data_IF_538901854130
#
_entry.id   IF_538901854130
#
_cell.length_a   1.000
_cell.length_b   1.000
_cell.length_c   1.000
_cell.angle_alpha   90.00
_cell.angle_beta   90.00
_cell.angle_gamma   90.00
#
_symmetry.space_group_name_H-M   'P 1'
#
loop_
_entity.id
_entity.type
_entity.pdbx_description
1 polymer ?
#
# COMPACT_ATOMS: atom_id res chain seq x y z
N UNK A 1 2.57 -1.15 -5.48
CA UNK A 1 2.54 -0.58 -4.37
C UNK A 1 2.24 -1.45 -3.12
N UNK A 2 2.50 -1.79 -1.86
CA UNK A 2 1.93 -2.63 -0.47
C UNK A 2 2.37 -1.62 0.68
N UNK A 3 1.11 -1.56 1.54
CA UNK A 3 1.08 -0.92 2.43
C UNK A 3 0.98 -2.20 3.51
N UNK A 4 1.85 -2.26 5.02
CA UNK A 4 1.17 -3.24 5.91
C UNK A 4 1.08 -2.33 7.24
N UNK A 5 0.05 -2.52 7.63
CA UNK A 5 0.39 -2.14 9.38
C UNK A 5 1.25 -2.33 10.10
N UNK A 6 1.79 -1.80 11.07
CA UNK A 6 2.71 -2.49 11.86
C UNK A 6 2.64 -1.60 12.99
N UNK A 7 3.07 -2.06 14.07
CA UNK A 7 3.17 -1.81 15.77
C UNK A 7 4.09 -0.65 16.11
N UNK A 8 4.05 0.50 16.85
CA UNK A 8 5.35 1.37 17.23
C UNK A 8 6.50 0.73 17.86
N UNK A 9 5.74 -0.02 18.56
CA UNK A 9 6.79 -1.21 19.28
C UNK A 9 7.42 -2.49 18.37
N UNK A 10 7.01 -2.79 17.45
CA UNK A 10 7.80 -3.77 16.54
C UNK A 10 9.07 -3.56 16.55
N UNK A 11 9.69 -4.47 16.43
CA UNK A 11 11.24 -4.95 16.81
C UNK A 11 11.67 -4.85 15.39
N UNK A 12 13.22 -4.73 14.89
CA UNK A 12 13.58 -5.02 13.49
C UNK A 12 13.66 -6.60 12.89
N UNK A 13 13.44 -7.75 14.27
CA UNK A 13 12.87 -8.82 13.64
C UNK A 13 11.56 -9.10 13.03
N UNK A 14 10.23 -8.27 14.05
CA UNK A 14 8.97 -8.16 13.54
C UNK A 14 8.74 -7.81 11.82
N UNK A 15 9.79 -6.57 11.92
CA UNK A 15 9.83 -5.72 10.02
C UNK A 15 10.30 -6.63 9.27
N UNK A 16 11.11 -7.17 9.71
CA UNK A 16 12.04 -8.40 9.19
C UNK A 16 10.84 -9.75 8.61
N UNK A 17 10.03 -10.34 9.28
CA UNK A 17 9.19 -11.15 9.33
C UNK A 17 8.22 -10.74 8.38
N UNK A 18 7.75 -9.51 8.61
CA UNK A 18 6.86 -8.28 8.32
C UNK A 18 6.86 -8.06 6.38
N UNK A 19 8.23 -8.23 6.50
CA UNK A 19 8.48 -7.61 5.29
C UNK A 19 8.95 -9.54 4.10
N UNK A 20 9.38 -10.11 4.93
CA UNK A 20 9.35 -11.78 4.35
C UNK A 20 8.15 -12.07 4.15
N UNK A 21 7.22 -12.20 4.54
CA UNK A 21 5.47 -12.59 4.43
C UNK A 21 5.19 -12.32 3.75
N UNK A 22 4.93 -10.55 3.28
CA UNK A 22 4.79 -9.76 2.32
C UNK A 22 5.23 -9.75 1.76
N UNK A 23 6.38 -9.40 1.24
CA UNK A 23 6.81 -8.93 0.02
C UNK A 23 7.97 -9.80 -0.67
N UNK A 24 8.80 -10.59 0.32
CA UNK A 24 9.94 -11.59 -0.45
C UNK A 24 9.26 -12.76 -0.40
N UNK A 25 7.98 -13.07 -0.33
CA UNK A 25 7.26 -14.17 -0.39
C UNK A 25 6.81 -14.06 -2.02
N UNK A 26 6.34 -13.10 -2.16
CA UNK A 26 5.15 -12.96 -3.41
C UNK A 26 6.67 -11.86 -4.45
N UNK A 27 7.57 -11.28 -4.16
CA UNK A 27 7.92 -11.29 -4.95
C UNK A 27 9.76 -11.56 -5.12
N UNK A 28 10.59 -11.57 -6.16
CA UNK A 28 12.10 -11.79 -6.19
C UNK A 28 12.81 -10.59 -4.48
N UNK A 29 13.81 -11.78 -4.03
CA UNK A 29 14.68 -10.85 -3.24
C UNK A 29 15.44 -9.18 -3.89
N UNK A 30 15.34 -8.05 -3.69
CA UNK A 30 15.66 -7.02 -3.95
C UNK A 30 16.89 -6.93 -3.89
N UNK A 31 18.18 -6.40 -5.26
CA UNK A 31 19.22 -6.56 -4.80
C UNK A 31 19.55 -5.05 -4.47
N UNK A 32 18.62 -3.96 -4.03
CA UNK A 32 18.85 -3.12 -3.35
C UNK A 32 17.74 -2.51 -2.33
N UNK A 33 17.67 -2.23 -1.07
CA UNK A 33 16.92 -1.93 -0.66
C UNK A 33 16.86 -0.08 -0.12
N UNK A 34 15.90 0.50 -0.21
CA UNK A 34 16.37 2.13 -0.11
C UNK A 34 15.46 2.66 1.40
N UNK A 35 16.03 2.54 2.62
CA UNK A 35 15.09 2.89 3.49
C UNK A 35 15.52 4.17 4.74
N UNK A 36 14.67 4.56 5.16
CA UNK A 36 15.02 5.55 6.11
C UNK A 36 16.27 5.41 6.62
N UNK A 37 16.75 6.27 7.95
CA UNK A 37 18.10 5.81 8.81
C UNK A 37 16.79 5.39 10.18
N UNK A 38 15.82 4.82 10.01
CA UNK A 38 14.78 4.15 11.40
C UNK A 38 15.83 3.01 11.74
N UNK A 39 15.97 3.40 13.37
CA UNK A 39 17.13 2.23 14.31
C UNK A 39 16.93 0.32 13.79
N UNK A 40 15.31 0.38 13.69
CA UNK A 40 15.22 -1.37 13.34
C UNK A 40 16.27 -1.36 11.97
N UNK A 41 15.83 -0.35 10.79
CA UNK A 41 16.65 -0.68 9.22
C UNK A 41 18.22 -0.74 8.94
N UNK A 42 18.71 0.10 10.27
CA UNK A 42 20.05 0.31 10.52
C UNK A 42 20.49 -0.64 11.90
N UNK A 43 19.69 -1.29 12.60
CA UNK A 43 20.20 -2.63 13.56
C UNK A 43 21.35 -3.27 12.83
N UNK A 44 21.99 -4.00 13.79
CA UNK A 44 23.30 -4.94 13.07
C UNK A 44 22.23 -5.62 12.48
N UNK A 45 21.56 -6.72 13.36
CA UNK A 45 19.89 -7.56 12.88
C UNK A 45 19.95 -7.22 11.58
N UNK A 46 18.90 -6.16 11.03
CA UNK A 46 18.94 -5.90 9.97
C UNK A 46 19.99 -5.78 8.99
N UNK A 47 20.89 -5.03 9.22
CA UNK A 47 22.53 -5.18 8.47
C UNK A 47 22.94 -6.35 7.81
N UNK A 48 22.70 -7.53 9.19
CA UNK A 48 23.43 -8.76 8.68
C UNK A 48 22.80 -9.75 7.66
N UNK A 49 21.18 -9.41 8.37
CA UNK A 49 20.02 -10.28 7.55
C UNK A 49 20.40 -10.14 5.57
N UNK A 50 20.33 -9.07 5.41
CA UNK A 50 20.42 -8.63 4.15
C UNK A 50 21.77 -8.76 3.43
N UNK A 51 22.97 -8.77 3.84
CA UNK A 51 24.15 -9.03 3.62
C UNK A 51 24.54 -10.57 3.43
N UNK A 52 23.39 -11.80 4.04
CA UNK A 52 23.32 -13.00 4.21
C UNK A 52 22.74 -13.10 2.23
N UNK A 53 21.44 -12.16 2.60
CA UNK A 53 20.60 -12.17 1.20
C UNK A 53 21.29 -11.76 0.07
N UNK A 54 22.99 -10.96 0.12
CA UNK A 54 23.53 -9.83 -0.96
C UNK A 54 21.98 -9.20 -1.34
N UNK A 55 21.58 -8.42 -0.07
CA UNK A 55 20.85 -7.45 -0.67
C UNK A 55 21.93 -6.15 -0.11
N UNK A 56 21.65 -5.42 -1.31
CA UNK A 56 22.23 -3.90 -0.49
C UNK A 56 21.53 -2.94 0.23
N UNK A 57 21.88 -2.40 1.29
CA UNK A 57 21.38 -1.35 1.72
C UNK A 57 21.83 -0.22 1.47
N UNK A 58 20.78 0.63 1.01
CA UNK A 58 21.33 1.92 0.84
C UNK A 58 19.96 2.85 2.00
N UNK A 59 21.01 3.94 2.85
CA UNK A 59 19.79 4.82 3.85
C UNK A 59 19.53 6.16 3.45
N UNK A 60 18.58 6.32 3.01
CA UNK A 60 18.24 7.95 2.69
C UNK A 60 18.71 9.41 3.44
N UNK A 61 19.35 10.35 3.20
CA UNK A 61 19.84 11.15 3.92
C UNK A 61 18.52 11.94 4.01
N UNK A 62 18.82 12.88 4.91
CA UNK A 62 17.67 14.16 5.28
C UNK A 62 18.02 15.22 4.32
N UNK A 63 19.10 15.34 3.24
CA UNK A 63 19.13 16.10 1.97
C UNK A 63 19.05 15.36 0.53
N UNK A 64 18.28 14.58 0.43
CA UNK A 64 18.28 13.78 -0.69
C UNK A 64 16.87 13.30 -1.29
N UNK A 65 16.18 14.46 -1.71
CA UNK A 65 14.95 14.34 -1.71
C UNK A 65 14.45 13.53 -3.19
N UNK A 66 15.82 13.31 -4.25
CA UNK A 66 15.33 12.58 -5.42
C UNK A 66 15.10 10.94 -5.01
N UNK A 67 15.58 10.15 -3.97
CA UNK A 67 15.92 8.71 -3.91
C UNK A 67 14.98 8.75 -2.87
N UNK A 68 14.42 8.95 -1.79
CA UNK A 68 12.98 9.25 -0.97
C UNK A 68 12.22 9.81 -1.83
N UNK A 69 11.93 11.28 -2.48
CA UNK A 69 11.04 11.25 -2.42
C UNK A 69 9.84 10.64 -3.47
N UNK A 70 9.99 9.89 -4.12
CA UNK A 70 8.80 8.41 -4.74
C UNK A 70 8.33 7.90 -3.78
N UNK A 71 9.16 7.06 -2.49
CA UNK A 71 8.46 6.53 -1.30
C UNK A 71 7.47 7.84 -0.60
N UNK A 72 8.07 8.82 -0.31
CA UNK A 72 7.80 10.18 0.49
C UNK A 72 5.93 10.51 0.38
N UNK A 73 6.44 10.83 -1.43
CA UNK A 73 4.92 11.33 -1.91
C UNK A 73 3.79 10.21 -2.35
N UNK A 74 4.47 9.21 -1.87
CA UNK A 74 3.35 7.84 -2.04
C UNK A 74 2.62 7.46 -0.55
N UNK A 75 3.69 7.47 0.13
CA UNK A 75 3.24 7.74 1.92
C UNK A 75 2.68 8.66 2.46
N UNK A 76 2.67 10.00 1.35
CA UNK A 76 1.89 11.32 2.06
C UNK A 76 0.55 10.82 0.62
N UNK A 77 0.51 10.38 -0.39
CA UNK A 77 -0.64 10.20 -1.21
C UNK A 77 -1.99 9.37 -0.45
N UNK A 78 -0.85 7.92 0.66
CA UNK A 78 -1.38 7.24 1.25
C UNK A 78 -2.03 7.61 2.45
N UNK A 79 -1.36 8.68 3.41
CA UNK A 79 -1.93 9.02 4.79
C UNK A 79 -2.88 10.19 4.52
N UNK A 80 -3.03 10.70 3.32
CA UNK A 80 -4.16 11.91 2.74
C UNK A 80 -5.48 10.97 2.11
N UNK A 81 -5.06 9.59 1.60
CA UNK A 81 -6.37 9.09 1.21
C UNK A 81 -7.16 8.39 2.70
N UNK A 82 -6.16 7.83 3.63
CA UNK A 82 -6.68 7.18 5.19
C UNK A 82 -7.33 8.25 5.57
N UNK A 83 -6.48 9.52 5.68
CA UNK A 83 -7.12 10.80 6.88
C UNK A 83 -8.61 11.00 6.09
N UNK A 84 -8.79 10.65 4.79
CA UNK A 84 -10.40 11.16 4.43
C UNK A 84 -10.81 9.96 4.43
N UNK A 85 -10.77 8.90 4.54
CA UNK A 85 -11.74 8.00 5.00
C UNK A 85 -12.05 8.22 6.29
N UNK A 86 -11.08 8.56 7.17
CA UNK A 86 -11.27 8.05 8.49
C UNK A 86 -12.21 9.70 8.60
N UNK A 87 -12.30 10.54 8.17
CA UNK A 87 -12.98 11.97 8.20
C UNK A 87 -14.55 11.86 7.56
N UNK A 88 -14.90 10.90 6.51
CA UNK A 88 -15.72 10.52 5.76
C UNK A 88 -16.34 9.14 6.98
N UNK A 89 -16.27 9.38 8.14
CA UNK A 89 -16.70 8.04 8.80
C UNK A 89 -17.07 6.88 8.26
N UNK A 90 -16.36 6.12 7.91
CA UNK A 90 -16.27 5.17 7.07
C UNK A 90 -15.51 3.78 8.22
N UNK A 91 -15.73 4.05 9.33
CA UNK A 91 -15.96 2.99 9.95
C UNK A 91 -17.16 2.13 10.12
N UNK A 92 -17.15 0.88 9.75
CA UNK A 92 -17.53 -0.21 9.58
C UNK A 92 -17.56 -0.87 10.52
N UNK A 93 -18.71 -0.94 11.68
CA UNK A 93 -18.84 -2.02 12.66
C UNK A 93 -17.22 -1.87 13.38
N UNK A 94 -16.38 -0.84 14.26
CA UNK A 94 -15.51 -0.99 15.09
C UNK A 94 -13.97 -1.22 13.95
N UNK A 95 -13.88 -1.79 12.52
CA UNK A 95 -12.83 -1.98 11.68
C UNK A 95 -11.88 -0.42 11.70
N UNK A 96 -10.94 0.18 12.20
CA UNK A 96 -10.00 0.58 11.90
C UNK A 96 -9.23 0.97 10.48
N UNK A 97 -8.33 1.87 10.17
CA UNK A 97 -7.68 2.21 9.27
C UNK A 97 -6.89 1.00 8.42
N UNK A 98 -6.63 -0.10 9.01
CA UNK A 98 -6.00 -1.39 8.63
C UNK A 98 -7.52 -2.32 8.28
N UNK A 99 -8.66 -2.03 8.19
CA UNK A 99 -9.29 -2.70 7.40
C UNK A 99 -9.55 -2.42 5.83
N UNK A 100 -9.72 -0.72 5.66
CA UNK A 100 -9.11 -0.22 4.43
C UNK A 100 -8.18 -0.84 3.59
N UNK A 101 -7.12 -0.75 4.29
CA UNK A 101 -5.71 -0.98 3.57
C UNK A 101 -5.59 -1.83 2.28
N UNK A 102 -6.30 -3.14 2.16
CA UNK A 102 -6.66 -3.52 0.88
C UNK A 102 -7.17 -3.20 -0.13
N UNK A 103 -8.30 -1.78 0.23
CA UNK A 103 -9.21 -1.10 -0.73
C UNK A 103 -8.35 0.31 -0.90
N UNK A 104 -7.56 0.71 -0.17
CA UNK A 104 -7.07 1.80 -0.79
C UNK A 104 -5.44 1.27 -1.38
N UNK A 105 -5.17 0.38 -1.25
CA UNK A 105 -3.85 -0.37 -1.76
C UNK A 105 -4.00 -0.72 -3.50
N UNK A 106 -5.68 -1.09 -3.26
CA UNK A 106 -6.45 -1.74 -4.73
C UNK A 106 -6.14 -0.25 -5.97
N UNK A 107 -7.10 0.66 -5.20
CA UNK A 107 -7.85 2.03 -5.70
C UNK A 107 -6.32 2.39 -6.21
N UNK A 108 -5.05 2.62 -5.22
CA UNK A 108 -3.83 3.09 -5.94
C UNK A 108 -2.92 2.61 -6.78
N UNK A 109 -3.26 1.37 -6.53
CA UNK A 109 -2.47 0.48 -7.78
C UNK A 109 -3.19 0.05 -9.24
N UNK A 110 -4.25 0.27 -9.22
CA UNK A 110 -5.11 0.29 -10.33
C UNK A 110 -5.36 2.11 -11.06
N UNK A 111 -4.81 3.14 -10.44
CA UNK A 111 -4.87 4.40 -10.92
C UNK A 111 -3.38 4.80 -11.51
N UNK A 112 -4.11 5.27 -12.63
CA UNK A 112 -2.48 5.69 -13.74
C UNK A 112 -1.44 7.00 -12.89
N UNK A 113 -0.68 6.51 -13.18
CA UNK A 113 0.63 7.52 -12.79
C UNK A 113 0.89 9.00 -13.54
N UNK A 114 0.85 9.92 -13.41
CA UNK A 114 1.22 10.98 -14.50
C UNK A 114 2.45 10.91 -15.04
N UNK A 115 3.26 10.21 -13.72
CA UNK A 115 4.61 10.04 -15.00
C UNK A 115 5.01 9.16 -15.42
N UNK A 116 4.30 7.88 -15.41
CA UNK A 116 4.21 6.82 -16.18
C UNK A 116 3.54 6.50 -17.37
N UNK A 117 2.17 7.26 -17.12
CA UNK A 117 1.06 7.23 -18.00
C UNK A 117 0.16 5.87 -17.76
N UNK A 118 0.98 5.02 -17.08
CA UNK A 118 0.49 3.55 -16.48
C UNK A 118 -0.47 3.76 -14.72
N UNK A 119 -0.77 2.46 -14.90
CA UNK A 119 -0.66 2.07 -13.11
C UNK A 119 0.31 1.32 -12.64
N UNK A 120 0.10 1.14 -11.59
CA UNK A 120 1.36 0.42 -10.64
C UNK A 120 1.52 -1.43 -11.13
N UNK A 121 -0.19 -1.67 -10.88
CA UNK A 121 -0.38 -2.99 -11.46
C UNK A 121 0.23 -3.30 -12.69
N UNK A 122 0.15 -2.29 -13.89
CA UNK A 122 0.46 -2.73 -14.92
C UNK A 122 2.38 -3.14 -15.51
N UNK A 123 2.99 -2.07 -14.14
CA UNK A 123 4.14 -1.64 -14.15
C UNK A 123 4.73 -2.73 -13.47
N UNK A 124 3.91 -3.49 -12.45
CA UNK A 124 4.44 -4.61 -11.73
C UNK A 124 4.31 -6.07 -12.71
N UNK A 125 2.94 -6.21 -12.26
CA UNK A 125 2.91 -7.46 -13.53
C UNK A 125 1.76 -7.39 -14.62
N UNK A 126 2.32 -6.57 -15.48
CA UNK A 126 1.72 -6.33 -17.17
C UNK A 126 0.63 -6.36 -17.48
N UNK A 127 -0.24 -6.61 -16.31
CA UNK A 127 -2.16 -6.06 -16.40
C UNK A 127 -2.49 -6.05 -14.88
N UNK A 128 -3.80 -5.08 -15.22
CA UNK A 128 -4.39 -4.92 -13.98
C UNK A 128 -5.04 -5.77 -13.56
N UNK A 129 -5.54 -6.05 -11.93
CA UNK A 129 -6.26 -6.91 -11.15
C UNK A 129 -7.86 -6.55 -11.86
N UNK A 130 -8.59 -7.31 -12.14
CA UNK A 130 -9.90 -7.68 -12.71
C UNK A 130 -10.48 -6.62 -10.75
N UNK A 131 -11.44 -6.04 -11.10
CA UNK A 131 -11.86 -4.93 -9.86
C UNK A 131 -12.91 -6.09 -9.21
N UNK A 132 -13.62 -6.33 -8.60
CA UNK A 132 -14.34 -6.71 -7.97
C UNK A 132 -15.80 -5.56 -8.58
N UNK A 133 -15.72 -4.40 -8.82
CA UNK A 133 -16.85 -3.80 -9.30
C UNK A 133 -16.50 -3.87 -11.00
N UNK A 134 -16.16 -4.49 -11.41
CA UNK A 134 -15.83 -5.45 -12.79
C UNK A 134 -16.72 -6.47 -13.10
N UNK A 135 -16.95 -7.28 -11.85
CA UNK A 135 -17.57 -8.69 -11.80
C UNK A 135 -18.95 -8.82 -11.22
N UNK A 136 -19.31 -7.63 -10.65
CA UNK A 136 -20.79 -7.40 -9.79
C UNK A 136 -22.19 -7.77 -10.89
N UNK A 137 -21.97 -9.68 -10.54
CA UNK A 137 -23.33 -9.99 -11.28
C UNK A 137 -24.73 -8.89 -10.79
N UNK A 138 -25.27 -8.69 -12.17
CA UNK A 138 -26.22 -7.99 -12.16
C UNK A 138 -27.92 -8.49 -11.24
N UNK A 139 -27.63 -9.73 -11.51
CA UNK A 139 -29.13 -11.00 -11.19
C UNK A 139 -28.30 -11.79 -10.04
N UNK A 140 -27.81 -11.53 -8.74
CA UNK A 140 -27.95 -12.03 -7.70
C UNK A 140 -29.41 -11.84 -7.34
N UNK A 141 -30.35 -13.12 -7.70
CA UNK A 141 -31.39 -13.24 -6.87
C UNK A 141 -31.74 -13.27 -5.10
N UNK A 142 -30.70 -12.92 -4.30
CA UNK A 142 -30.14 -13.42 -3.38
C UNK A 142 -28.72 -12.84 -2.82
N UNK A 143 -28.42 -11.89 -1.96
CA UNK A 143 -27.17 -11.49 -1.75
C UNK A 143 -27.62 -11.66 0.15
N UNK A 144 -26.81 -11.98 0.74
CA UNK A 144 -26.61 -12.17 1.92
C UNK A 144 -26.32 -10.34 2.81
N UNK A 145 -27.45 -10.05 3.32
CA UNK A 145 -27.02 -8.65 3.58
C UNK A 145 -25.44 -7.83 4.24
N UNK A 146 -25.03 -9.11 4.89
CA UNK A 146 -23.43 -8.58 5.24
C UNK A 146 -22.28 -8.52 4.21
N UNK A 147 -22.66 -9.33 3.24
CA UNK A 147 -21.45 -9.68 2.20
C UNK A 147 -22.09 -8.57 1.06
N UNK A 148 -23.25 -8.02 1.08
CA UNK A 148 -23.65 -6.48 0.43
C UNK A 148 -22.71 -5.44 0.90
N UNK A 149 -23.04 -5.26 2.62
CA UNK A 149 -22.72 -4.32 3.30
C UNK A 149 -21.07 -4.12 3.07
N UNK A 150 -20.69 -5.17 3.20
CA UNK A 150 -19.07 -5.26 3.29
C UNK A 150 -18.36 -4.97 1.36
N UNK A 151 -19.06 -5.26 0.71
CA UNK A 151 -19.08 -4.69 -0.75
C UNK A 151 -19.19 -3.28 -0.97
N UNK A 152 -20.43 -2.87 -0.30
CA UNK A 152 -20.37 -1.82 -0.93
C UNK A 152 -19.79 -0.48 -0.20
N UNK A 153 -19.28 -1.24 1.43
CA UNK A 153 -17.70 -0.56 1.84
C UNK A 153 -16.46 -0.36 0.94
N UNK A 154 -16.31 -1.89 0.44
CA UNK A 154 -15.20 -1.96 -0.33
C UNK A 154 -15.15 -0.66 -1.69
N UNK A 155 -16.37 -0.55 -2.22
CA UNK A 155 -16.25 -0.06 -3.36
C UNK A 155 -16.59 1.40 -2.96
N UNK A 156 -17.46 2.17 -1.84
CA UNK A 156 -17.46 3.82 -0.93
C UNK A 156 -15.42 3.75 -0.83
N UNK A 157 -14.85 2.77 -0.69
CA UNK A 157 -13.36 2.88 -0.62
C UNK A 157 -12.60 3.35 -1.96
N UNK A 158 -12.76 2.24 -2.62
CA UNK A 158 -12.43 2.43 -4.17
C UNK A 158 -12.33 3.57 -4.72
N UNK A 159 -13.75 4.05 -4.38
CA UNK A 159 -14.35 5.48 -5.23
C UNK A 159 -13.68 6.52 -4.39
N UNK A 160 -13.69 6.83 -3.36
CA UNK A 160 -13.16 8.11 -2.50
C UNK A 160 -12.24 7.78 -2.95
N UNK A 161 -10.77 6.44 -2.87
CA UNK A 161 -9.29 6.73 -3.47
C UNK A 161 -9.33 7.40 -4.29
N UNK A 162 -9.80 6.49 -5.55
CA UNK A 162 -10.11 6.80 -6.88
C UNK A 162 -9.92 8.46 -7.16
N UNK A 163 -11.16 9.16 -6.11
CA UNK A 163 -11.43 10.50 -6.56
C UNK A 163 -10.06 11.29 -6.12
N UNK A 164 -9.47 10.85 -4.85
CA UNK A 164 -8.68 11.48 -3.65
C UNK A 164 -7.32 11.82 -4.67
N UNK A 165 -6.72 10.63 -5.59
CA UNK A 165 -5.81 10.40 -6.36
C UNK A 165 -6.02 11.55 -7.44
N UNK A 166 -7.29 11.47 -8.02
CA UNK A 166 -7.45 12.53 -9.23
C UNK A 166 -7.55 13.75 -8.91
N UNK A 167 -7.40 14.36 -7.52
CA UNK A 167 -7.42 15.42 -7.54
C UNK A 167 -5.71 15.92 -6.91
N UNK A 168 -5.30 14.69 -6.29
CA UNK A 168 -3.98 14.69 -6.39
C UNK A 168 -3.32 15.22 -7.29
N UNK A 169 -3.69 14.84 -8.52
CA UNK A 169 -2.77 15.45 -10.08
C UNK A 169 -3.43 16.05 -11.07
N UNK A 170 -4.14 16.86 -10.21
CA UNK A 170 -4.54 18.32 -10.50
C UNK A 170 -4.05 19.67 -10.13
N UNK A 171 -3.04 19.15 -9.07
CA UNK A 171 -1.32 20.36 -8.98
C UNK A 171 -0.28 20.07 -9.63
#
# INVERSE_FOLDING_TARGET
MRCLPCHKEDTAMDSALLFWNNIISTCEVPNIIISDRDPKFTSEFWTNLYDILGTKLAFSTAYHPQTDGLAEGMIQTMEDILRRFCAYGMEYKDHDWVTLLPAVQLAYNTSQHSTTGKTSAVVEKGRNPLLPVDHLKKDLLTIHPTAKELHDMWKRACDTASKCIAEAKKI
#
